data_IF_772473738138
#
_entry.id   IF_772473738138
#
_cell.length_a   1.000
_cell.length_b   1.000
_cell.length_c   1.000
_cell.angle_alpha   90.00
_cell.angle_beta   90.00
_cell.angle_gamma   90.00
#
_symmetry.space_group_name_H-M   'P 1'
#
loop_
_entity.id
_entity.type
_entity.pdbx_description
1 polymer ?
#
# COMPACT_ATOMS: atom_id res chain seq x y z
N UNK A 1 8.93 0.83 -16.75
CA UNK A 1 7.36 1.74 -16.08
C UNK A 1 7.68 1.54 -14.22
N UNK A 2 7.81 0.55 -13.42
CA UNK A 2 7.99 0.60 -12.18
C UNK A 2 9.45 1.34 -11.86
N UNK A 3 10.24 1.26 -12.28
CA UNK A 3 11.22 2.04 -12.00
C UNK A 3 10.99 3.82 -11.82
N UNK A 4 10.86 3.52 -12.77
CA UNK A 4 10.51 5.46 -12.99
C UNK A 4 9.08 5.92 -12.03
N UNK A 5 8.44 5.20 -11.65
CA UNK A 5 7.19 5.76 -10.55
C UNK A 5 8.24 6.36 -9.09
N UNK A 6 7.70 7.05 -8.96
CA UNK A 6 8.21 8.04 -7.50
C UNK A 6 7.33 6.58 -6.60
N UNK A 7 8.08 6.25 -5.74
CA UNK A 7 7.77 5.40 -4.62
C UNK A 7 6.74 6.03 -3.19
N UNK A 8 6.23 6.65 -3.22
CA UNK A 8 5.44 6.99 -2.16
C UNK A 8 5.06 8.26 -2.80
N UNK A 9 3.41 8.89 -3.01
CA UNK A 9 2.73 9.76 -3.24
C UNK A 9 2.65 10.65 -1.35
N UNK A 10 1.79 12.04 -1.92
CA UNK A 10 1.60 12.68 -0.97
C UNK A 10 0.11 12.79 -0.56
N UNK A 11 -0.35 12.36 1.33
CA UNK A 11 -1.64 11.79 1.72
C UNK A 11 -1.98 13.22 0.88
N UNK A 12 -3.68 12.23 0.53
CA UNK A 12 -4.96 12.89 -0.32
C UNK A 12 -5.46 14.06 0.41
N UNK A 13 -5.56 15.40 0.19
CA UNK A 13 -6.21 16.26 1.32
C UNK A 13 -7.40 16.14 1.39
N UNK A 14 -8.12 16.06 2.52
CA UNK A 14 -9.38 15.52 3.10
C UNK A 14 -9.65 14.51 3.09
N UNK A 15 -8.52 13.41 3.16
CA UNK A 15 -8.93 12.20 3.57
C UNK A 15 -7.35 11.48 3.79
N UNK A 16 -7.80 10.28 4.26
CA UNK A 16 -6.64 9.07 5.19
C UNK A 16 -6.04 8.38 3.68
N UNK A 17 -6.33 8.86 2.83
CA UNK A 17 -5.56 7.99 1.66
C UNK A 17 -4.09 8.70 1.53
N UNK A 18 -2.87 7.26 1.37
CA UNK A 18 -1.72 7.74 0.44
C UNK A 18 -1.65 6.54 -0.85
N UNK A 19 -1.02 6.76 -1.36
CA UNK A 19 -0.67 5.90 -2.74
C UNK A 19 0.40 5.94 -2.73
N UNK A 20 1.22 4.63 -2.70
CA UNK A 20 2.34 4.09 -3.37
C UNK A 20 2.67 3.14 -4.18
N UNK A 21 3.48 3.21 -4.94
CA UNK A 21 3.88 1.53 -6.10
C UNK A 21 4.22 0.42 -4.85
N UNK A 22 4.09 -0.59 -5.82
CA UNK A 22 4.23 -1.99 -4.78
C UNK A 22 5.69 -1.89 -4.45
N UNK A 23 6.35 -2.03 -3.15
CA UNK A 23 7.44 -3.11 -3.02
C UNK A 23 7.75 -4.35 -3.21
N UNK A 24 9.11 -4.43 -3.63
CA UNK A 24 9.44 -5.68 -4.07
C UNK A 24 10.52 -6.25 -2.79
N UNK A 25 10.71 -7.15 -3.36
CA UNK A 25 11.65 -8.22 -2.77
C UNK A 25 12.21 -9.23 -3.04
N UNK A 26 13.34 -10.04 -2.95
CA UNK A 26 13.82 -11.29 -3.52
C UNK A 26 14.04 -11.06 -4.28
N UNK A 27 14.23 -12.09 -5.14
CA UNK A 27 15.11 -11.74 -6.52
C UNK A 27 14.58 -10.88 -7.67
N UNK A 28 13.40 -10.52 -6.84
CA UNK A 28 13.42 -9.22 -8.20
C UNK A 28 14.21 -8.02 -7.68
N UNK A 29 14.43 -8.03 -6.88
CA UNK A 29 15.07 -6.99 -6.09
C UNK A 29 17.12 -7.07 -6.63
N UNK A 30 17.12 -8.32 -6.96
CA UNK A 30 18.83 -8.32 -7.38
C UNK A 30 19.06 -7.78 -8.73
N UNK A 31 17.62 -7.34 -9.93
CA UNK A 31 17.89 -6.65 -10.32
C UNK A 31 17.70 -5.00 -10.53
N UNK A 32 17.87 -5.00 -9.79
CA UNK A 32 17.51 -3.50 -9.45
C UNK A 32 18.77 -2.71 -8.69
N UNK A 33 19.24 -1.39 -9.43
CA UNK A 33 20.33 -0.84 -8.38
C UNK A 33 20.03 -0.18 -7.25
N UNK A 34 20.78 0.12 -6.01
CA UNK A 34 20.67 0.78 -4.78
C UNK A 34 19.29 2.05 -5.45
N UNK A 35 19.76 2.72 -5.79
CA UNK A 35 18.53 3.58 -5.83
C UNK A 35 17.34 3.78 -6.82
N UNK A 36 17.34 2.45 -6.92
CA UNK A 36 15.83 1.93 -7.62
C UNK A 36 15.23 0.84 -6.62
N UNK A 37 15.91 0.59 -5.86
CA UNK A 37 15.42 -0.55 -4.84
C UNK A 37 14.17 0.10 -4.34
N UNK A 38 13.17 -0.12 -3.90
CA UNK A 38 11.98 -0.04 -3.38
C UNK A 38 11.30 -1.00 -2.27
N UNK A 39 11.43 -1.30 -1.15
CA UNK A 39 11.31 -2.34 0.01
C UNK A 39 10.21 -1.99 0.84
N UNK A 40 9.58 -3.64 1.44
CA UNK A 40 8.62 -2.71 2.78
C UNK A 40 9.19 -1.70 3.28
N UNK A 41 10.36 -2.60 4.00
CA UNK A 41 11.22 -1.37 5.10
C UNK A 41 11.30 0.24 4.55
N UNK A 42 11.73 0.16 3.32
CA UNK A 42 11.85 1.58 2.48
C UNK A 42 10.44 2.37 2.68
N UNK A 43 9.59 1.38 2.50
CA UNK A 43 7.60 2.15 2.60
C UNK A 43 7.68 2.41 4.18
N UNK A 44 7.87 1.63 5.29
CA UNK A 44 8.06 2.32 6.24
C UNK A 44 8.72 3.17 6.96
N UNK A 45 9.59 3.62 6.29
CA UNK A 45 10.54 4.48 6.55
C UNK A 45 10.07 5.67 5.95
N UNK A 46 9.74 5.85 4.87
CA UNK A 46 8.83 7.09 3.94
C UNK A 46 7.71 7.96 4.71
N UNK A 47 6.99 6.50 5.34
CA UNK A 47 5.59 6.83 6.36
C UNK A 47 6.43 7.69 7.21
N UNK A 48 6.95 7.26 7.69
CA UNK A 48 7.42 7.58 9.43
C UNK A 48 8.11 9.22 8.83
N UNK A 49 8.78 9.50 7.47
CA UNK A 49 9.44 10.65 6.91
C UNK A 49 8.17 11.76 6.63
N UNK A 50 7.19 11.04 6.23
CA UNK A 50 6.10 11.85 5.77
C UNK A 50 4.96 12.53 7.50
N UNK A 51 5.52 11.53 8.40
CA UNK A 51 5.07 11.77 9.79
C UNK A 51 3.47 10.97 9.64
N UNK A 52 3.54 10.06 8.92
CA UNK A 52 2.25 9.68 8.71
C UNK A 52 2.15 7.85 9.28
N UNK A 53 1.40 7.72 10.11
CA UNK A 53 1.23 6.36 10.57
C UNK A 53 0.37 5.69 10.09
N UNK A 54 0.92 4.43 9.10
CA UNK A 54 -0.37 4.17 8.48
C UNK A 54 -0.72 2.91 9.42
N UNK A 55 -2.07 2.30 8.91
CA UNK A 55 -2.93 1.70 9.86
C UNK A 55 -3.55 0.59 8.59
N UNK A 56 -3.30 0.87 7.60
CA UNK A 56 -3.98 -0.53 6.56
C UNK A 56 -3.62 -0.28 5.91
N UNK A 57 -3.21 -1.33 4.58
CA UNK A 57 -2.88 -1.56 3.10
C UNK A 57 -3.68 -2.43 2.68
N UNK A 58 -4.44 -1.75 1.30
CA UNK A 58 -5.23 -2.08 0.37
C UNK A 58 -4.32 -2.69 -0.59
N UNK A 59 -3.78 -4.21 -0.80
CA UNK A 59 -2.91 -4.27 -1.88
C UNK A 59 -3.73 -4.65 -3.24
N UNK A 60 -4.10 -3.86 -4.70
CA UNK A 60 -4.49 -3.96 -5.30
C UNK A 60 -3.57 -5.29 -6.43
N UNK A 61 -2.96 -5.41 -6.26
CA UNK A 61 -2.23 -6.27 -7.09
C UNK A 61 -2.62 -7.43 -7.44
N UNK A 62 -2.31 -7.94 -8.33
CA UNK A 62 -3.54 -9.45 -8.86
C UNK A 62 -1.98 -10.54 -8.54
N UNK A 63 -1.38 -10.46 -7.58
CA UNK A 63 -0.12 -11.29 -7.70
C UNK A 63 0.56 -11.39 -5.88
N UNK A 64 0.35 -12.30 -4.97
CA UNK A 64 1.19 -12.47 -3.95
C UNK A 64 2.67 -12.22 -3.93
N UNK A 65 3.57 -12.10 -5.27
CA UNK A 65 4.82 -12.38 -5.19
C UNK A 65 6.06 -11.11 -4.72
N UNK A 66 5.33 -9.97 -4.91
CA UNK A 66 6.11 -8.86 -4.70
C UNK A 66 6.55 -8.68 -2.43
N UNK A 67 6.08 -9.52 -2.08
CA UNK A 67 6.33 -9.06 -0.63
C UNK A 67 5.50 -9.68 0.50
N UNK A 68 5.63 -10.20 1.68
CA UNK A 68 4.75 -11.33 2.40
C UNK A 68 4.39 -10.14 3.84
N UNK A 69 2.91 -10.51 3.79
CA UNK A 69 2.41 -9.44 5.71
C UNK A 69 3.38 -9.90 6.56
N UNK A 70 4.15 -10.26 6.57
CA UNK A 70 5.25 -10.77 7.56
C UNK A 70 6.69 -9.67 7.51
N UNK A 71 6.73 -8.92 6.50
CA UNK A 71 7.78 -7.83 5.97
C UNK A 71 7.04 -6.92 6.55
N UNK A 72 5.42 -6.46 6.99
CA UNK A 72 5.37 -5.06 6.99
C UNK A 72 5.36 -5.32 8.69
N UNK A 73 5.14 -4.08 9.48
CA UNK A 73 4.85 -4.15 10.84
C UNK A 73 3.19 -4.68 11.44
N UNK A 74 3.55 -5.52 12.44
CA UNK A 74 2.32 -6.20 13.19
C UNK A 74 1.31 -4.99 13.31
N UNK A 75 1.50 -4.01 13.80
CA UNK A 75 0.79 -2.88 13.44
C UNK A 75 -0.49 -2.50 12.27
N UNK A 76 0.37 -2.66 11.09
CA UNK A 76 -0.24 -2.52 9.96
C UNK A 76 -1.57 -3.49 9.52
N UNK A 77 -2.79 -3.46 9.52
CA UNK A 77 -3.30 -4.41 8.92
C UNK A 77 -3.66 -4.32 7.56
N UNK A 78 -3.35 -5.77 6.77
CA UNK A 78 -3.68 -5.92 5.24
C UNK A 78 -4.79 -6.41 4.43
N UNK A 79 -4.92 -5.17 3.87
CA UNK A 79 -5.97 -6.73 2.78
C UNK A 79 -5.75 -6.40 1.29
N UNK A 80 -5.65 -7.89 0.97
CA UNK A 80 -5.53 -8.21 -0.88
C UNK A 80 -6.99 -8.06 -0.93
N UNK A 81 -7.12 -7.60 -2.45
CA UNK A 81 -8.19 -7.16 -3.55
C UNK A 81 -7.58 -7.15 -4.37
N UNK A 82 -7.85 -8.70 -5.47
CA UNK A 82 -7.27 -8.67 -6.66
C UNK A 82 -7.61 -8.23 -7.52
N UNK A 83 -7.13 -6.91 -8.16
CA UNK A 83 -7.55 -6.23 -9.27
C UNK A 83 -7.10 -6.20 -10.59
N UNK A 84 -7.58 -6.67 -11.50
CA UNK A 84 -6.78 -6.65 -13.13
C UNK A 84 -6.30 -5.67 -13.30
N UNK A 85 -5.23 -5.92 -13.86
CA UNK A 85 -4.36 -4.05 -14.06
C UNK A 85 -4.87 -3.61 -15.53
N UNK A 86 -5.44 -2.77 -16.15
CA UNK A 86 -5.58 -1.91 -17.30
C UNK A 86 -7.32 -1.95 -17.87
N UNK A 87 -7.78 -3.11 -16.43
CA UNK A 87 -9.19 -2.77 -16.67
C UNK A 87 -9.77 -1.98 -15.19
N UNK A 88 -10.99 -1.97 -16.08
CA UNK A 88 -12.41 -0.90 -14.43
C UNK A 88 -12.59 -1.68 -13.74
N UNK A 89 -12.39 -2.01 -12.19
CA UNK A 89 -12.84 -3.13 -11.63
C UNK A 89 -14.05 -3.36 -10.90
N UNK A 90 -14.56 -4.63 -11.15
CA UNK A 90 -16.22 -4.94 -11.14
C UNK A 90 -16.52 -4.14 -10.14
N UNK A 91 -17.89 -4.18 -9.94
CA UNK A 91 -18.66 -3.77 -8.92
C UNK A 91 -18.58 -4.56 -7.88
N UNK A 92 -18.23 -6.02 -7.79
CA UNK A 92 -17.92 -6.39 -6.25
C UNK A 92 -16.70 -6.26 -5.71
N UNK A 93 -15.46 -5.50 -6.38
CA UNK A 93 -14.16 -5.36 -5.79
C UNK A 93 -14.50 -4.15 -5.67
N UNK A 94 -14.77 -2.89 -6.28
CA UNK A 94 -15.39 -1.54 -5.47
C UNK A 94 -16.35 -2.10 -4.61
N UNK A 95 -17.07 -2.44 -4.34
CA UNK A 95 -17.77 -3.10 -3.16
C UNK A 95 -16.56 -3.29 -1.79
N UNK A 96 -15.98 -4.01 -2.23
CA UNK A 96 -15.31 -4.67 -1.34
C UNK A 96 -14.18 -3.43 -0.69
N UNK A 97 -13.57 -2.71 -1.16
CA UNK A 97 -12.58 -1.76 -1.20
C UNK A 97 -13.62 -0.92 -0.50
N UNK A 98 -14.93 -0.20 -1.09
CA UNK A 98 -15.90 0.50 -0.15
C UNK A 98 -15.88 0.41 1.63
N UNK A 99 -16.45 -1.27 1.55
CA UNK A 99 -16.27 -1.57 2.85
C UNK A 99 -15.04 -1.89 3.41
N UNK A 100 -13.70 -2.51 2.96
CA UNK A 100 -12.82 -1.60 3.67
C UNK A 100 -12.66 -1.12 4.59
N UNK A 101 -12.49 0.39 3.35
CA UNK A 101 -12.16 1.66 3.98
C UNK A 101 -13.03 1.96 5.22
N UNK A 102 -15.03 2.08 5.19
CA UNK A 102 -15.21 2.19 5.98
C UNK A 102 -15.48 2.08 6.98
N UNK A 103 -14.67 0.74 7.30
CA UNK A 103 -14.73 -0.60 8.33
C UNK A 103 -13.45 0.58 9.01
N UNK A 104 -12.37 0.82 8.56
CA UNK A 104 -11.30 0.92 8.97
C UNK A 104 -11.36 2.55 9.44
N UNK A 105 -12.46 3.11 8.42
CA UNK A 105 -12.06 4.67 9.24
C UNK A 105 -12.73 4.18 10.45
N UNK A 106 -14.06 3.99 10.78
CA UNK A 106 -14.57 3.63 11.93
C UNK A 106 -14.03 3.00 12.98
N UNK A 107 -13.43 2.20 12.88
CA UNK A 107 -12.49 1.51 14.19
C UNK A 107 -11.37 2.58 14.27
N UNK A 108 -10.92 3.19 13.57
CA UNK A 108 -9.73 4.45 13.54
C UNK A 108 -10.84 5.80 13.74
N UNK A 109 -11.35 6.26 14.09
CA UNK A 109 -12.55 7.25 14.19
C UNK A 109 -11.66 8.15 15.41
N UNK A 110 -11.08 7.64 16.31
CA UNK A 110 -10.20 7.85 17.63
C UNK A 110 -8.68 8.37 16.98
N UNK A 111 -8.53 7.98 16.36
CA UNK A 111 -6.87 8.74 15.75
C UNK A 111 -6.35 9.34 14.44
N UNK A 112 -5.26 9.45 14.00
CA UNK A 112 -4.99 9.97 12.76
C UNK A 112 -4.44 8.81 11.91
N UNK A 113 -5.06 7.37 11.74
CA UNK A 113 -3.82 6.30 11.02
C UNK A 113 -4.34 6.49 9.77
N UNK A 114 -3.71 6.75 8.70
CA UNK A 114 -3.77 6.47 7.08
C UNK A 114 -4.21 4.88 6.80
N UNK A 115 -4.47 5.04 5.27
CA UNK A 115 -4.46 3.74 4.59
C UNK A 115 -3.85 3.99 3.39
#
# INVERSE_FOLDING_TARGET
>A
RWRSLTPVGQPIPGTRFIAFKVPLKGAINQRLTPTQKFTPKDLIAAMKALNVELGLIIDLTYTTRYYEVKDLPKSVQYKKLYTVGLEVPDNATILQFKKCVRKFLWENAGNGKYL
#
